data_IF_697248152655
#
_entry.id   IF_697248152655
#
_cell.length_a   1.000
_cell.length_b   1.000
_cell.length_c   1.000
_cell.angle_alpha   90.00
_cell.angle_beta   90.00
_cell.angle_gamma   90.00
#
_symmetry.space_group_name_H-M   'P 1'
#
loop_
_entity.id
_entity.type
_entity.pdbx_description
1 polymer ?
#
# COMPACT_ATOMS: atom_id res chain seq x y z
N UNK A 1 56.47 25.69 -33.36
CA UNK A 1 56.51 25.04 -32.28
C UNK A 1 55.50 24.21 -31.95
N UNK A 2 55.22 22.91 -32.94
CA UNK A 2 54.11 22.25 -32.54
C UNK A 2 54.04 21.55 -31.14
N UNK A 3 53.51 21.25 -29.83
CA UNK A 3 53.83 20.76 -28.78
C UNK A 3 52.89 19.44 -29.07
N UNK A 4 53.49 18.31 -28.45
CA UNK A 4 53.07 16.91 -29.34
C UNK A 4 52.58 16.43 -27.81
N UNK A 5 51.21 16.24 -27.55
CA UNK A 5 50.97 15.87 -26.22
C UNK A 5 51.39 14.33 -26.10
N UNK A 6 51.67 13.61 -25.16
CA UNK A 6 51.96 12.53 -25.26
C UNK A 6 50.87 11.71 -25.39
N UNK A 7 50.29 10.36 -26.48
CA UNK A 7 49.56 9.52 -25.78
C UNK A 7 49.20 9.00 -24.54
N UNK A 8 50.36 8.74 -23.89
CA UNK A 8 50.31 8.50 -22.41
C UNK A 8 49.59 9.32 -21.56
N UNK A 9 48.94 10.33 -21.75
CA UNK A 9 48.30 10.84 -21.20
C UNK A 9 47.14 11.22 -21.18
N UNK A 10 46.48 10.98 -22.35
CA UNK A 10 45.19 9.98 -23.13
C UNK A 10 44.49 8.75 -22.48
N UNK A 11 45.62 8.12 -21.93
CA UNK A 11 44.94 6.88 -21.84
C UNK A 11 44.87 6.75 -20.24
N UNK A 12 45.94 7.14 -19.31
CA UNK A 12 45.29 7.40 -17.93
C UNK A 12 44.42 8.88 -17.46
N UNK A 13 43.75 9.50 -18.17
CA UNK A 13 42.10 10.18 -18.34
C UNK A 13 41.38 9.48 -18.27
N UNK A 14 41.44 8.30 -19.53
CA UNK A 14 40.18 7.45 -19.93
C UNK A 14 40.29 6.33 -19.29
N UNK A 15 41.42 5.56 -18.00
CA UNK A 15 41.69 5.18 -17.11
C UNK A 15 40.47 5.86 -15.69
N UNK A 16 41.19 7.36 -15.36
CA UNK A 16 40.66 8.06 -14.52
C UNK A 16 38.89 8.09 -14.75
N UNK A 17 38.58 8.02 -15.35
CA UNK A 17 37.25 8.29 -16.12
C UNK A 17 36.49 6.63 -15.68
N UNK A 18 37.28 5.76 -16.80
CA UNK A 18 36.76 4.47 -16.50
C UNK A 18 35.96 4.17 -14.71
N UNK A 19 37.00 4.55 -13.99
CA UNK A 19 37.43 4.05 -12.23
C UNK A 19 35.99 5.28 -11.68
N UNK A 20 35.96 6.50 -12.35
CA UNK A 20 34.84 6.91 -11.28
C UNK A 20 33.30 6.46 -11.92
N UNK A 21 32.91 5.30 -12.25
CA UNK A 21 31.98 4.94 -12.27
C UNK A 21 31.46 3.16 -11.08
N UNK A 22 32.59 3.59 -10.47
CA UNK A 22 32.22 2.38 -9.42
C UNK A 22 31.92 3.46 -8.06
N UNK A 23 30.33 3.81 -8.44
CA UNK A 23 29.82 4.38 -7.72
C UNK A 23 29.63 3.15 -7.03
N UNK A 24 29.87 3.26 -5.37
CA UNK A 24 29.55 2.65 -4.61
C UNK A 24 28.03 1.77 -4.54
N UNK A 25 27.61 0.85 -5.27
CA UNK A 25 26.49 0.62 -5.40
C UNK A 25 25.73 0.77 -4.09
N UNK A 26 24.86 1.74 -4.51
CA UNK A 26 23.84 1.92 -2.63
C UNK A 26 23.02 0.55 -2.70
N UNK A 27 23.10 -0.02 -1.20
CA UNK A 27 22.88 -1.14 -0.84
C UNK A 27 20.62 -0.58 -0.55
N UNK A 28 19.96 -0.87 -1.97
CA UNK A 28 18.67 -1.15 -2.02
C UNK A 28 17.97 -2.30 -1.78
N UNK A 29 17.11 -1.95 -0.71
CA UNK A 29 16.05 -3.41 -0.62
C UNK A 29 15.01 -3.05 -0.80
N UNK A 30 13.78 -3.98 -1.42
CA UNK A 30 12.64 -4.28 -1.72
C UNK A 30 11.84 -4.79 0.42
N UNK A 31 11.50 -3.60 0.79
CA UNK A 31 10.79 -4.34 1.99
C UNK A 31 9.20 -4.68 1.94
N UNK A 32 8.76 -6.15 1.55
CA UNK A 32 7.23 -6.65 1.09
C UNK A 32 6.70 -7.02 2.72
N UNK A 33 5.09 -7.19 3.01
CA UNK A 33 4.71 -7.62 3.98
C UNK A 33 4.17 -8.85 3.05
N UNK A 34 4.56 -9.93 4.07
CA UNK A 34 3.84 -11.39 3.81
C UNK A 34 2.00 -11.24 3.68
N UNK A 35 1.65 -10.07 4.56
CA UNK A 35 0.40 -10.72 4.89
C UNK A 35 -0.42 -11.84 5.55
N UNK A 36 -0.82 -12.67 5.18
CA UNK A 36 -1.28 -14.23 5.70
C UNK A 36 0.47 -14.47 6.33
N UNK A 37 1.21 -14.72 5.85
CA UNK A 37 2.58 -14.52 6.54
C UNK A 37 3.02 -13.41 7.53
N UNK A 38 3.07 -14.07 8.55
CA UNK A 38 3.61 -12.87 10.02
C UNK A 38 4.67 -12.18 9.69
N UNK A 39 5.20 -11.67 8.32
CA UNK A 39 6.60 -11.70 8.19
C UNK A 39 6.99 -10.57 6.99
N UNK A 40 7.68 -9.70 7.07
CA UNK A 40 9.07 -8.54 6.56
C UNK A 40 9.37 -9.13 5.51
N UNK A 41 9.59 -9.65 4.44
CA UNK A 41 10.84 -9.93 3.47
C UNK A 41 11.21 -8.84 3.02
N UNK A 42 12.60 -8.42 3.30
CA UNK A 42 13.86 -7.98 3.38
C UNK A 42 14.51 -8.23 1.59
N UNK A 43 14.54 -7.76 0.65
CA UNK A 43 14.57 -8.14 -0.67
C UNK A 43 15.88 -7.13 -1.04
N UNK A 44 17.46 -7.77 -1.52
CA UNK A 44 18.34 -7.14 -2.33
C UNK A 44 17.77 -6.56 -3.52
N UNK A 45 17.48 -5.36 -3.91
CA UNK A 45 17.07 -4.91 -4.90
C UNK A 45 18.51 -5.18 -6.13
N UNK A 46 19.58 -5.09 -6.28
CA UNK A 46 20.12 -5.76 -6.94
C UNK A 46 20.50 -6.48 -7.26
N UNK A 47 20.69 -7.85 -5.96
CA UNK A 47 20.40 -9.10 -6.17
C UNK A 47 19.64 -9.25 -7.10
N UNK A 48 18.14 -9.08 -7.15
CA UNK A 48 16.56 -9.33 -7.42
C UNK A 48 17.49 -9.33 -9.32
N UNK A 49 18.20 -7.84 -9.44
CA UNK A 49 18.24 -7.77 -10.81
C UNK A 49 19.30 -8.90 -11.64
N UNK A 50 20.01 -9.21 -11.02
CA UNK A 50 20.84 -10.47 -11.57
C UNK A 50 20.33 -12.01 -12.10
N UNK A 51 20.24 -11.97 -13.48
CA UNK A 51 19.65 -13.16 -13.90
C UNK A 51 19.46 -14.45 -13.57
N UNK A 52 20.68 -15.00 -12.67
CA UNK A 52 20.86 -15.66 -12.20
C UNK A 52 19.78 -16.31 -10.90
N UNK A 53 18.99 -14.89 -10.52
CA UNK A 53 18.42 -15.01 -9.32
C UNK A 53 16.91 -14.64 -9.04
N UNK A 54 16.54 -14.88 -10.89
CA UNK A 54 15.52 -14.58 -11.44
C UNK A 54 14.82 -15.68 -11.38
N UNK A 55 12.89 -15.62 -10.89
CA UNK A 55 12.23 -16.57 -10.41
C UNK A 55 12.83 -17.70 -9.28
N UNK A 56 13.55 -16.85 -8.27
CA UNK A 56 14.05 -17.81 -7.56
C UNK A 56 13.65 -16.93 -6.26
N UNK A 57 13.96 -17.25 -4.86
CA UNK A 57 14.00 -16.92 -3.87
C UNK A 57 15.63 -16.16 -3.07
N UNK A 58 16.25 -16.48 -3.98
CA UNK A 58 17.52 -15.97 -3.80
C UNK A 58 17.99 -14.87 -3.28
N UNK A 59 17.57 -13.36 -3.72
CA UNK A 59 17.02 -12.04 -3.50
C UNK A 59 16.88 -11.84 -2.25
N UNK A 60 15.81 -12.83 -1.62
CA UNK A 60 15.29 -12.68 -0.10
C UNK A 60 16.79 -12.60 0.73
N UNK A 61 17.32 -11.31 1.73
CA UNK A 61 17.95 -11.65 2.80
C UNK A 61 17.95 -11.99 4.11
N UNK A 62 16.61 -11.78 4.60
CA UNK A 62 16.16 -11.94 5.18
C UNK A 62 14.82 -11.55 5.70
N UNK A 63 14.24 -12.40 6.46
CA UNK A 63 12.37 -12.23 7.27
C UNK A 63 12.29 -12.13 8.40
N UNK A 64 11.68 -11.53 8.98
CA UNK A 64 11.44 -10.58 9.93
C UNK A 64 9.92 -10.44 10.68
N UNK A 65 9.62 -11.07 11.57
CA UNK A 65 8.44 -11.54 12.01
C UNK A 65 8.08 -10.12 12.72
N UNK A 66 6.83 -9.80 12.69
CA UNK A 66 6.07 -8.90 12.89
C UNK A 66 5.58 -8.93 14.32
N UNK A 67 5.39 -9.81 15.14
CA UNK A 67 5.36 -10.18 16.16
C UNK A 67 5.88 -11.20 16.99
N UNK A 68 6.14 -12.08 18.19
CA UNK A 68 6.56 -13.45 18.82
C UNK A 68 5.34 -14.15 18.68
N UNK A 69 5.89 -15.03 18.33
CA UNK A 69 4.96 -16.32 17.97
C UNK A 69 4.09 -16.71 19.31
N UNK A 70 2.76 -17.42 19.78
CA UNK A 70 2.30 -18.19 20.57
C UNK A 70 3.02 -18.86 21.22
N UNK A 71 2.65 -19.07 22.62
CA UNK A 71 3.65 -19.94 23.35
C UNK A 71 3.33 -21.16 22.58
N UNK A 72 2.43 -21.61 21.88
CA UNK A 72 2.28 -23.24 20.58
C UNK A 72 3.28 -22.88 19.43
N UNK A 73 3.62 -21.47 19.45
CA UNK A 73 4.50 -21.96 18.33
C UNK A 73 3.84 -21.13 17.03
N UNK A 74 2.68 -20.72 17.41
CA UNK A 74 1.69 -20.16 16.39
C UNK A 74 2.06 -18.67 15.83
N UNK A 75 2.55 -18.37 14.76
CA UNK A 75 2.85 -17.65 14.38
C UNK A 75 1.88 -16.36 14.01
N UNK A 76 2.19 -14.96 14.91
CA UNK A 76 1.32 -13.79 15.01
C UNK A 76 1.66 -12.49 14.00
N UNK A 77 0.46 -11.89 13.54
CA UNK A 77 0.42 -10.91 12.85
C UNK A 77 0.08 -10.62 11.47
N UNK A 78 -0.81 -9.85 10.65
CA UNK A 78 -1.37 -9.99 9.77
C UNK A 78 -0.87 -8.45 9.00
N UNK A 79 0.82 -8.16 8.60
CA UNK A 79 0.87 -6.98 8.00
C UNK A 79 0.68 -6.78 6.52
N UNK A 80 -0.13 -5.57 6.90
CA UNK A 80 -0.88 -4.83 4.99
C UNK A 80 -0.16 -4.00 5.34
N UNK A 81 0.71 -3.14 5.97
CA UNK A 81 1.15 -2.19 5.33
C UNK A 81 2.32 -1.86 5.94
N UNK A 82 3.53 -0.60 5.06
CA UNK A 82 5.00 -0.84 5.50
C UNK A 82 5.39 0.18 5.38
N UNK A 83 5.32 1.32 6.56
CA UNK A 83 6.03 2.82 5.55
C UNK A 83 7.15 3.05 6.90
N UNK A 84 8.29 3.72 6.14
CA UNK A 84 9.38 3.62 6.68
C UNK A 84 9.40 5.25 7.38
N UNK A 85 10.32 5.21 8.47
CA UNK A 85 10.63 6.96 9.11
C UNK A 85 11.52 7.86 8.30
N UNK A 86 11.35 9.08 8.35
CA UNK A 86 12.19 9.86 7.28
C UNK A 86 13.68 9.19 7.12
N UNK A 87 14.14 9.42 8.28
CA UNK A 87 15.37 8.66 8.16
C UNK A 87 15.83 7.11 7.91
N UNK A 88 14.67 6.58 7.79
CA UNK A 88 14.96 5.30 7.46
C UNK A 88 15.31 4.30 8.17
N UNK A 89 15.45 4.49 9.73
CA UNK A 89 16.07 3.74 10.66
C UNK A 89 14.67 3.01 10.90
N UNK A 90 13.47 3.02 11.21
CA UNK A 90 12.22 2.40 11.71
C UNK A 90 11.05 2.49 10.53
N UNK A 91 11.09 1.24 10.49
CA UNK A 91 10.19 0.48 9.87
C UNK A 91 8.61 0.77 10.92
N UNK A 92 7.56 1.22 10.23
CA UNK A 92 6.33 1.08 10.70
C UNK A 92 5.23 0.16 10.43
N UNK A 93 4.80 -0.92 10.60
CA UNK A 93 4.04 -1.78 9.70
C UNK A 93 2.61 -2.35 10.68
N UNK A 94 1.39 -1.97 9.66
CA UNK A 94 0.63 -2.06 10.16
C UNK A 94 -0.06 -3.50 9.98
N UNK A 95 -0.41 -3.99 11.08
CA UNK A 95 -0.90 -5.31 11.14
C UNK A 95 -2.95 -5.21 11.44
N UNK A 96 -3.11 -5.90 9.93
CA UNK A 96 -4.54 -5.49 9.81
C UNK A 96 -5.24 -6.58 11.28
N UNK A 97 -4.91 -7.71 11.67
CA UNK A 97 -5.27 -8.60 12.36
C UNK A 97 -3.94 -9.00 13.61
N UNK A 98 -3.74 -8.02 14.19
CA UNK A 98 -3.06 -8.36 15.09
C UNK A 98 -2.95 -8.66 16.79
N UNK A 99 -2.85 -9.59 16.99
CA UNK A 99 -2.85 -10.12 18.40
C UNK A 99 -2.41 -9.05 19.47
N UNK A 100 -2.53 -8.74 19.93
CA UNK A 100 -2.83 -7.47 21.43
C UNK A 100 -3.02 -8.62 22.80
N UNK A 101 -4.23 -9.22 22.21
CA UNK A 101 -5.08 -10.30 23.03
C UNK A 101 -4.97 -11.38 22.26
N UNK A 102 -4.62 -12.51 22.53
CA UNK A 102 -5.30 -14.01 22.23
C UNK A 102 -6.37 -13.96 22.14
N UNK A 103 -7.64 -13.83 22.96
CA UNK A 103 -8.94 -14.44 22.85
C UNK A 103 -9.68 -13.61 21.80
N UNK A 104 -9.26 -12.08 22.13
CA UNK A 104 -9.89 -11.51 20.64
C UNK A 104 -9.97 -11.71 19.33
N UNK A 105 -8.53 -12.14 19.24
CA UNK A 105 -7.76 -12.46 17.76
C UNK A 105 -8.69 -13.66 17.25
N UNK A 106 -9.04 -15.16 18.45
CA UNK A 106 -9.88 -16.30 18.06
C UNK A 106 -11.25 -15.79 17.95
N UNK A 107 -11.67 -14.85 18.52
CA UNK A 107 -13.09 -14.35 18.20
C UNK A 107 -13.50 -13.36 17.16
N UNK A 108 -13.14 -12.45 17.27
CA UNK A 108 -13.11 -11.61 15.87
C UNK A 108 -11.73 -10.88 14.93
N UNK A 109 -10.95 -12.02 14.93
CA UNK A 109 -9.62 -11.48 14.25
C UNK A 109 -8.71 -10.77 14.96
N UNK A 110 -9.26 -10.28 16.15
CA UNK A 110 -8.28 -9.54 16.87
C UNK A 110 -8.19 -7.74 16.60
N UNK A 111 -7.76 -7.12 17.40
CA UNK A 111 -7.51 -5.89 16.58
C UNK A 111 -6.11 -5.46 16.43
N UNK A 112 -6.33 -4.49 15.63
CA UNK A 112 -4.91 -4.28 14.89
C UNK A 112 -4.04 -3.61 15.50
N UNK A 113 -2.52 -4.02 15.04
CA UNK A 113 -1.53 -3.28 16.01
C UNK A 113 -0.42 -2.89 15.09
N UNK A 114 0.33 -2.41 15.57
CA UNK A 114 1.55 -1.40 14.28
C UNK A 114 3.06 -2.07 15.21
N UNK A 115 3.41 -2.68 14.39
CA UNK A 115 5.27 -3.14 14.89
C UNK A 115 6.03 -2.13 14.73
N UNK A 116 6.74 -1.75 15.28
CA UNK A 116 8.15 -1.00 14.88
C UNK A 116 9.20 -1.83 15.51
N UNK A 117 9.81 -1.27 14.29
CA UNK A 117 11.28 -2.48 13.68
C UNK A 117 12.34 -1.46 13.17
N UNK A 118 13.04 -2.04 14.00
CA UNK A 118 14.10 -1.69 14.00
C UNK A 118 14.76 -2.29 12.03
N UNK A 119 15.05 -1.03 11.08
CA UNK A 119 15.38 -1.18 9.40
C UNK A 119 16.73 -1.94 9.85
N UNK A 120 17.89 -1.44 10.05
CA UNK A 120 18.81 -2.47 10.29
C UNK A 120 19.39 -3.55 10.92
N UNK A 121 18.29 -4.03 11.53
CA UNK A 121 18.36 -5.30 12.50
C UNK A 121 17.31 -6.09 11.21
N UNK A 122 16.24 -5.79 10.55
CA UNK A 122 15.44 -6.66 9.67
C UNK A 122 16.46 -6.93 8.68
N UNK A 123 17.32 -6.04 7.97
CA UNK A 123 18.32 -6.24 6.78
C UNK A 123 19.19 -7.65 6.76
N UNK A 124 19.67 -8.20 8.95
CA UNK A 124 20.71 -8.95 8.46
C UNK A 124 20.33 -10.12 8.62
N UNK A 125 20.82 -11.25 8.17
CA UNK A 125 20.37 -12.48 7.93
C UNK A 125 20.66 -13.11 9.19
N UNK A 126 21.16 -12.87 10.33
CA UNK A 126 21.01 -13.46 11.81
C UNK A 126 20.08 -13.04 12.58
N UNK A 127 19.23 -12.39 11.92
CA UNK A 127 17.57 -12.34 12.54
C UNK A 127 16.69 -13.18 11.67
N UNK A 128 17.43 -13.52 10.71
CA UNK A 128 16.29 -14.32 9.87
C UNK A 128 15.10 -15.04 10.33
N UNK A 129 14.11 -14.75 10.01
CA UNK A 129 13.02 -15.27 10.96
C UNK A 129 13.04 -15.55 12.64
N UNK A 130 12.77 -14.33 13.22
CA UNK A 130 12.66 -13.79 14.55
C UNK A 130 11.75 -12.52 14.40
N UNK A 131 11.70 -12.39 15.58
CA UNK A 131 10.85 -10.83 16.23
C UNK A 131 12.01 -9.93 16.42
N UNK A 132 13.22 -10.04 16.29
CA UNK A 132 14.41 -9.35 17.02
C UNK A 132 14.64 -8.49 16.42
N UNK A 133 13.72 -7.78 15.41
CA UNK A 133 13.89 -6.50 14.78
C UNK A 133 12.53 -5.54 15.29
N UNK A 134 11.51 -6.54 15.80
CA UNK A 134 10.73 -5.74 16.26
C UNK A 134 11.09 -4.89 17.76
N UNK A 135 11.09 -3.92 18.13
CA UNK A 135 11.54 -2.96 19.34
C UNK A 135 10.13 -2.66 20.10
N UNK A 136 8.72 -2.50 19.91
CA UNK A 136 7.57 -2.67 20.09
C UNK A 136 6.65 -3.00 19.24
N UNK A 137 5.32 -3.09 20.06
CA UNK A 137 4.13 -3.11 19.38
C UNK A 137 2.71 -2.45 20.21
N UNK A 138 2.00 -1.28 19.19
CA UNK A 138 1.26 -0.56 19.38
C UNK A 138 0.09 -1.23 19.48
N UNK A 139 -1.53 -0.88 20.17
CA UNK A 139 -2.47 -0.94 19.68
C UNK A 139 -2.58 -0.18 18.81
N UNK A 140 -3.16 -0.31 17.68
CA UNK A 140 -4.17 0.50 16.28
C UNK A 140 -5.49 1.46 17.32
N UNK A 141 -5.72 0.65 17.73
CA UNK A 141 -6.87 1.25 18.65
C UNK A 141 -8.47 0.93 18.28
N UNK A 142 -8.26 -0.19 17.42
CA UNK A 142 -9.51 -0.79 16.57
C UNK A 142 -9.33 -1.78 15.62
N UNK A 143 -10.38 -2.50 15.06
CA UNK A 143 -9.83 -3.51 14.36
C UNK A 143 -9.57 -3.29 12.66
N UNK A 144 -9.03 -4.36 12.34
CA UNK A 144 -8.76 -4.19 10.78
C UNK A 144 -7.95 -2.78 9.92
N UNK A 145 -7.22 -2.62 10.94
CA UNK A 145 -6.00 -1.59 10.76
C UNK A 145 -5.02 -1.92 9.45
N UNK A 146 -5.56 -0.86 8.35
CA UNK A 146 -4.39 -1.23 7.02
C UNK A 146 -4.16 0.08 6.75
N UNK A 147 -4.61 1.05 6.86
CA UNK A 147 -3.91 2.61 6.26
C UNK A 147 -2.63 2.97 7.09
N UNK A 148 -2.03 3.83 6.76
CA UNK A 148 -1.48 4.40 8.10
C UNK A 148 -0.03 5.62 7.02
N UNK A 149 -0.01 7.00 7.92
CA UNK A 149 0.49 7.63 7.62
C UNK A 149 1.29 8.26 9.44
N UNK A 150 2.57 8.36 8.45
CA UNK A 150 3.68 8.67 9.87
C UNK A 150 3.83 10.22 9.93
N UNK A 151 4.31 10.76 10.51
CA UNK A 151 4.13 11.90 10.96
C UNK A 151 5.18 12.11 12.05
N UNK A 152 6.38 13.46 12.11
CA UNK A 152 7.05 13.45 13.26
C UNK A 152 7.03 12.63 14.86
N UNK A 153 6.12 13.09 15.16
CA UNK A 153 5.31 12.53 16.59
C UNK A 153 3.87 11.94 16.56
N UNK A 154 3.60 11.44 15.04
CA UNK A 154 2.01 10.95 14.75
C UNK A 154 1.97 9.74 14.17
N UNK A 155 1.19 9.08 14.69
CA UNK A 155 0.79 7.78 13.67
C UNK A 155 -0.66 8.00 13.10
N UNK A 156 -0.71 8.14 12.18
CA UNK A 156 -2.73 7.75 11.90
C UNK A 156 -2.70 6.78 11.43
N UNK A 157 -3.70 5.88 11.67
CA UNK A 157 -4.07 4.38 11.26
C UNK A 157 -5.58 4.41 10.83
N UNK A 158 -6.19 4.28 9.49
CA UNK A 158 -7.39 3.92 9.69
C UNK A 158 -7.84 2.18 9.49
N UNK A 159 -9.02 2.08 9.62
CA UNK A 159 -9.62 0.92 10.12
C UNK A 159 -10.85 0.64 8.92
N UNK A 160 -10.63 -1.01 8.86
CA UNK A 160 -11.21 -1.23 7.37
C UNK A 160 -12.02 -2.85 7.91
N UNK A 161 -12.89 -3.28 7.31
CA UNK A 161 -13.70 -4.19 6.99
C UNK A 161 -14.44 -4.40 8.40
N UNK A 162 -15.08 -3.70 9.09
CA UNK A 162 -15.41 -3.72 10.23
C UNK A 162 -16.61 -2.93 10.08
N UNK A 163 -18.26 -2.97 10.19
CA UNK A 163 -19.33 -2.38 10.12
C UNK A 163 -20.37 -2.10 11.79
N UNK A 164 -19.07 -1.91 12.90
CA UNK A 164 -19.32 -0.85 14.06
C UNK A 164 -18.39 -0.28 13.73
N UNK A 165 -19.60 0.93 14.53
CA UNK A 165 -18.61 2.43 14.93
C UNK A 165 -17.54 1.82 16.21
N UNK A 166 -17.73 0.96 17.13
CA UNK A 166 -16.85 0.27 18.33
C UNK A 166 -15.84 -0.09 17.51
N UNK A 167 -15.86 -0.83 16.42
CA UNK A 167 -14.86 -1.74 15.62
C UNK A 167 -13.90 -0.33 15.21
N UNK A 168 -14.14 0.53 14.71
CA UNK A 168 -13.45 1.82 14.63
C UNK A 168 -13.98 1.68 12.61
N UNK A 169 -15.26 1.08 12.19
CA UNK A 169 -15.48 1.38 10.66
C UNK A 169 -15.25 2.80 10.00
N UNK A 170 -15.50 3.70 10.63
CA UNK A 170 -15.75 5.08 10.88
C UNK A 170 -14.74 5.57 11.17
N UNK A 171 -13.46 5.27 11.51
CA UNK A 171 -12.58 6.04 12.58
C UNK A 171 -11.17 6.06 12.14
N UNK A 172 -10.44 6.87 12.04
CA UNK A 172 -8.66 6.96 12.06
C UNK A 172 -8.37 7.21 13.34
N UNK A 173 -7.43 6.46 13.79
CA UNK A 173 -6.79 6.82 15.47
C UNK A 173 -5.47 7.35 14.91
N UNK A 174 -5.14 8.15 15.70
CA UNK A 174 -4.06 9.38 15.99
C UNK A 174 -3.47 8.85 17.31
N UNK A 175 -2.35 8.46 16.62
CA UNK A 175 -1.34 7.78 18.00
C UNK A 175 -0.25 8.35 18.39
N UNK A 176 0.81 8.56 19.43
CA UNK A 176 1.68 9.31 19.55
C UNK A 176 2.70 7.92 19.63
N UNK A 177 3.33 8.49 18.80
CA UNK A 177 4.63 7.50 17.86
C UNK A 177 5.67 7.17 18.83
N UNK A 178 5.93 8.04 20.35
CA UNK A 178 6.52 7.33 21.15
C UNK A 178 6.65 6.80 21.85
N UNK A 179 5.26 6.54 22.38
CA UNK A 179 4.72 5.54 23.66
C UNK A 179 3.80 5.17 22.89
N UNK A 180 3.26 5.06 21.50
CA UNK A 180 2.17 4.43 21.28
C UNK A 180 0.93 4.20 22.14
N UNK A 181 0.65 5.30 22.60
CA UNK A 181 -0.98 5.94 23.51
C UNK A 181 -1.48 6.83 22.40
N UNK A 182 -2.64 6.43 22.25
CA UNK A 182 -4.10 6.83 21.27
C UNK A 182 -4.20 8.27 22.27
N UNK A 183 -3.61 9.52 21.15
CA UNK A 183 -3.83 10.13 21.55
C UNK A 183 -5.20 11.22 21.25
N UNK A 184 -5.87 10.61 20.40
CA UNK A 184 -7.08 11.10 20.03
C UNK A 184 -7.89 9.97 18.72
N UNK A 185 -9.02 10.68 17.96
CA UNK A 185 -8.98 9.63 16.68
C UNK A 185 -10.08 11.05 16.04
N UNK A 186 -9.90 10.43 14.59
CA UNK A 186 -11.32 11.29 13.72
C UNK A 186 -12.25 10.37 13.36
N UNK A 187 -13.47 11.33 13.80
CA UNK A 187 -14.36 10.04 13.71
C UNK A 187 -15.20 11.04 12.35
N UNK A 188 -15.75 10.39 11.34
CA UNK A 188 -16.19 10.39 9.48
C UNK A 188 -17.62 9.74 9.94
N UNK A 189 -18.53 11.16 9.27
CA UNK A 189 -19.97 11.01 9.19
C UNK A 189 -20.43 9.48 8.76
N UNK A 190 -21.37 8.83 9.33
CA UNK A 190 -21.97 7.44 8.83
C UNK A 190 -22.92 8.29 7.32
N UNK A 191 -23.04 7.20 6.25
CA UNK A 191 -23.52 7.52 5.19
C UNK A 191 -22.85 8.09 4.40
N UNK A 192 -24.00 8.40 3.46
CA UNK A 192 -23.59 9.22 2.29
C UNK A 192 -24.83 10.06 1.46
N UNK A 193 -24.88 11.01 1.02
CA UNK A 193 -26.26 11.50 0.15
C UNK A 193 -26.77 10.72 -0.32
N UNK A 194 -28.01 10.83 0.19
CA UNK A 194 -29.20 9.77 -0.98
C UNK A 194 -28.88 7.86 -0.40
N UNK A 195 -28.44 8.24 0.85
CA UNK A 195 -28.21 6.46 0.84
C UNK A 195 -28.81 6.80 2.59
N UNK A 196 -30.00 6.08 3.11
CA UNK A 196 -30.61 6.03 4.51
C UNK A 196 -30.06 5.14 5.31
N UNK A 197 -29.06 5.11 6.22
CA UNK A 197 -28.68 4.55 7.09
C UNK A 197 -29.86 4.30 8.12
N UNK A 198 -30.08 2.80 8.07
CA UNK A 198 -31.40 2.34 9.19
C UNK A 198 -30.87 2.21 10.20
N UNK A 199 -31.21 2.56 11.85
CA UNK A 199 -30.85 2.32 12.89
C UNK A 199 -30.81 0.50 13.13
N UNK A 200 -29.18 0.31 13.09
CA UNK A 200 -29.10 -1.34 13.57
C UNK A 200 -29.23 -1.57 15.12
N UNK A 201 -29.96 -2.70 15.63
CA UNK A 201 -29.79 -2.62 17.00
C UNK A 201 -28.53 -3.20 17.24
N UNK A 202 -27.79 -2.46 18.53
CA UNK A 202 -26.84 -2.31 18.60
C UNK A 202 -26.26 -4.07 20.03
N UNK A 203 -25.53 -4.79 20.65
CA UNK A 203 -24.85 -5.18 19.60
C UNK A 203 -24.74 -5.92 18.15
N UNK A 204 -24.08 -5.94 16.88
CA UNK A 204 -24.58 -6.61 15.74
C UNK A 204 -22.90 -7.62 16.40
N UNK A 205 -23.37 -8.77 16.76
CA UNK A 205 -21.81 -9.33 17.19
C UNK A 205 -22.31 -9.87 15.06
N UNK A 206 -20.98 -9.53 14.90
CA UNK A 206 -20.61 -10.45 13.31
C UNK A 206 -20.52 -11.72 13.45
N UNK A 207 -21.20 -12.67 12.55
CA UNK A 207 -21.89 -13.95 12.42
C UNK A 207 -19.93 -14.84 12.41
N UNK A 208 -19.60 -15.40 13.30
CA UNK A 208 -18.17 -16.22 13.13
C UNK A 208 -18.52 -17.77 12.83
N UNK A 209 -18.38 -17.84 12.11
CA UNK A 209 -16.90 -17.44 11.38
C UNK A 209 -17.67 -16.28 10.41
N UNK A 210 -16.61 -15.46 9.85
CA UNK A 210 -17.37 -14.80 8.09
C UNK A 210 -18.15 -15.90 6.94
N UNK A 211 -19.81 -15.28 6.82
CA UNK A 211 -20.12 -16.55 6.11
C UNK A 211 -19.32 -16.61 4.79
N UNK A 212 -19.06 -18.49 4.63
CA UNK A 212 -18.50 -18.58 3.36
C UNK A 212 -18.86 -18.99 2.10
N UNK A 213 -20.27 -17.86 2.01
CA UNK A 213 -21.01 -17.84 1.50
C UNK A 213 -20.73 -16.29 0.56
N UNK A 214 -21.07 -16.49 -1.53
CA UNK A 214 -20.66 -14.98 -1.70
C UNK A 214 -21.79 -14.14 -1.35
N UNK A 215 -21.71 -12.79 -0.94
CA UNK A 215 -22.44 -12.03 -0.89
C UNK A 215 -23.73 -12.36 -1.46
N UNK A 216 -24.89 -12.65 -0.83
CA UNK A 216 -25.98 -12.29 -1.49
C UNK A 216 -26.85 -11.68 -0.96
N UNK A 217 -27.03 -10.27 -2.19
CA UNK A 217 -27.85 -9.12 -2.17
C UNK A 217 -26.94 -8.39 -1.36
N UNK A 218 -27.18 -7.06 -1.45
CA UNK A 218 -26.46 -5.82 -0.74
C UNK A 218 -26.77 -5.65 0.47
N UNK A 219 -25.64 -5.77 1.34
CA UNK A 219 -26.09 -6.00 2.75
C UNK A 219 -26.56 -4.42 2.99
N UNK A 220 -27.56 -4.36 3.80
CA UNK A 220 -27.81 -3.01 4.29
C UNK A 220 -26.99 -2.03 5.09
N UNK A 221 -26.08 -2.59 5.51
CA UNK A 221 -24.84 -2.07 5.81
C UNK A 221 -24.07 -1.10 5.09
N UNK A 222 -23.78 -1.74 3.98
CA UNK A 222 -23.32 -1.27 2.68
C UNK A 222 -23.72 -0.03 3.06
N UNK A 223 -23.09 1.27 2.52
CA UNK A 223 -23.34 2.86 2.14
C UNK A 223 -23.40 3.64 3.67
N UNK A 224 -23.04 2.92 4.80
CA UNK A 224 -23.39 3.73 6.35
C UNK A 224 -22.42 3.97 6.88
N UNK A 225 -21.28 2.50 6.98
CA UNK A 225 -20.32 2.98 7.35
C UNK A 225 -18.94 3.26 6.43
N UNK A 226 -18.39 4.30 6.55
CA UNK A 226 -17.03 4.88 5.26
C UNK A 226 -15.69 3.64 5.39
N UNK A 227 -15.69 2.79 6.23
CA UNK A 227 -14.83 1.76 6.41
C UNK A 227 -13.18 2.27 5.52
N UNK A 228 -12.35 3.22 6.23
CA UNK A 228 -11.38 3.74 5.73
C UNK A 228 -10.51 2.84 5.41
N UNK A 229 -9.88 2.46 3.86
CA UNK A 229 -8.82 1.78 3.55
C UNK A 229 -7.79 2.53 3.90
N UNK A 230 -7.31 2.55 2.74
CA UNK A 230 -5.25 3.26 2.90
C UNK A 230 -5.77 4.74 3.03
N UNK A 231 -4.92 5.83 3.64
CA UNK A 231 -5.13 7.47 3.58
C UNK A 231 -3.45 7.91 3.19
N UNK A 232 -4.09 9.00 2.92
CA UNK A 232 -3.25 9.49 2.32
C UNK A 232 -3.37 11.41 3.00
N UNK A 233 -1.56 11.73 2.66
CA UNK A 233 -1.81 13.44 2.60
C UNK A 233 -1.74 14.38 1.42
N UNK A 234 -2.56 15.14 1.23
CA UNK A 234 -2.43 16.23 0.31
C UNK A 234 -2.07 17.44 0.57
N UNK A 235 -1.60 18.16 -0.20
CA UNK A 235 -1.08 19.81 0.26
C UNK A 235 -1.82 21.04 -0.45
N UNK A 236 -2.32 21.47 0.27
CA UNK A 236 -3.37 22.34 -0.47
C UNK A 236 -2.45 23.90 -0.83
N UNK A 237 -3.01 24.84 -2.03
CA UNK A 237 -2.33 26.09 -1.97
C UNK A 237 -2.58 26.99 -0.88
N UNK A 238 -3.21 26.62 -0.37
CA UNK A 238 -3.46 27.72 1.19
C UNK A 238 -2.29 27.14 2.62
N UNK A 239 -1.00 26.18 1.61
CA UNK A 239 -0.12 25.73 3.25
C UNK A 239 -1.11 24.80 3.84
N UNK A 240 -1.71 24.30 3.65
CA UNK A 240 -2.45 23.30 4.65
C UNK A 240 -2.08 21.66 4.44
N UNK A 241 -2.24 20.75 5.24
CA UNK A 241 -2.13 19.31 4.83
C UNK A 241 -3.73 18.90 5.13
N UNK A 242 -4.41 18.53 4.42
CA UNK A 242 -5.64 17.44 4.12
C UNK A 242 -5.09 16.08 4.30
N UNK A 243 -5.85 15.29 5.09
CA UNK A 243 -6.26 13.76 5.22
C UNK A 243 -7.28 13.20 4.15
N UNK A 244 -6.48 12.47 3.14
CA UNK A 244 -7.83 11.84 2.72
C UNK A 244 -7.90 10.60 2.72
N UNK A 245 -8.89 10.14 3.04
CA UNK A 245 -9.47 8.65 3.05
C UNK A 245 -9.87 7.86 1.63
N UNK A 246 -9.88 6.42 1.23
CA UNK A 246 -10.95 5.58 0.54
C UNK A 246 -11.40 4.92 1.45
N UNK A 247 -12.86 5.16 1.35
CA UNK A 247 -13.89 4.61 1.96
C UNK A 247 -14.67 3.45 1.05
N UNK A 248 -14.25 2.23 1.63
CA UNK A 248 -15.02 0.96 0.72
C UNK A 248 -16.42 0.50 0.86
N UNK A 249 -16.64 1.08 2.42
CA UNK A 249 -18.12 0.70 2.72
C UNK A 249 -19.41 1.75 1.76
N UNK A 250 -18.58 3.39 1.40
CA UNK A 250 -19.69 4.12 0.74
C UNK A 250 -18.61 4.65 -0.34
N UNK A 251 -18.20 4.05 -0.86
CA UNK A 251 -18.23 3.89 -2.54
C UNK A 251 -17.77 5.52 -2.97
N UNK A 252 -16.88 6.42 -1.93
CA UNK A 252 -15.92 7.58 -1.71
C UNK A 252 -15.16 8.18 -0.83
N UNK A 253 -14.47 9.16 -1.51
CA UNK A 253 -13.33 9.72 -0.61
C UNK A 253 -13.70 10.69 0.81
N UNK A 254 -12.92 10.79 1.61
CA UNK A 254 -13.10 11.74 3.03
C UNK A 254 -12.00 12.44 3.18
N UNK A 255 -12.19 13.91 2.30
CA UNK A 255 -11.39 14.86 3.00
C UNK A 255 -11.45 15.48 4.46
N UNK A 256 -10.17 15.79 5.00
CA UNK A 256 -10.17 15.62 6.50
C UNK A 256 -9.75 16.60 6.31
N UNK A 257 -9.67 18.05 7.29
CA UNK A 257 -8.75 18.90 7.72
C UNK A 257 -7.34 18.39 9.10
N UNK A 258 -6.47 18.07 8.49
CA UNK A 258 -5.34 17.74 9.41
C UNK A 258 -5.32 18.60 10.87
N UNK A 259 -4.76 19.66 10.43
CA UNK A 259 -4.59 20.63 11.55
C UNK A 259 -5.71 20.72 12.95
N UNK A 260 -7.44 21.23 12.20
CA UNK A 260 -8.17 20.83 12.83
C UNK A 260 -8.57 19.43 13.94
N UNK A 261 -7.80 18.37 13.20
CA UNK A 261 -8.28 16.97 13.31
C UNK A 261 -7.02 16.97 15.18
N UNK A 262 -5.84 17.36 14.78
CA UNK A 262 -4.91 17.57 15.53
C UNK A 262 -5.31 18.29 16.75
N UNK A 263 -6.11 19.20 16.52
CA UNK A 263 -6.95 20.33 17.37
C UNK A 263 -7.99 19.79 18.52
N UNK A 264 -8.46 18.08 18.20
CA UNK A 264 -9.50 17.95 18.81
C UNK A 264 -11.04 18.59 18.28
N UNK A 265 -10.61 19.24 17.05
CA UNK A 265 -11.91 19.57 16.74
C UNK A 265 -13.18 18.54 16.17
N UNK A 266 -14.39 18.78 16.62
CA UNK A 266 -15.63 17.73 16.82
C UNK A 266 -15.74 16.99 15.39
N UNK A 267 -15.64 18.31 14.13
CA UNK A 267 -15.97 18.13 13.09
C UNK A 267 -14.67 18.58 11.82
N UNK A 268 -14.19 17.41 11.74
CA UNK A 268 -13.07 17.71 10.69
C UNK A 268 -12.87 17.36 8.96
N UNK A 269 -14.33 16.82 8.79
CA UNK A 269 -14.51 15.93 7.11
C UNK A 269 -15.11 17.19 6.62
N UNK A 270 -14.69 17.38 4.92
CA UNK A 270 -14.78 18.25 4.40
C UNK A 270 -15.99 17.84 3.30
N UNK A 271 -17.32 18.44 3.51
CA UNK A 271 -18.75 18.01 2.74
C UNK A 271 -18.64 18.76 1.52
N UNK A 272 -19.10 18.26 0.29
CA UNK A 272 -19.54 16.85 0.10
C UNK A 272 -18.63 15.60 -0.26
N UNK A 273 -18.25 15.06 -0.10
CA UNK A 273 -17.44 13.60 0.03
C UNK A 273 -17.12 13.75 -1.91
N UNK A 274 -16.10 12.80 -2.09
CA UNK A 274 -16.19 12.93 -3.62
C UNK A 274 -16.35 11.61 -3.81
N UNK A 275 -17.39 11.37 -4.78
CA UNK A 275 -18.13 10.64 -4.87
C UNK A 275 -16.70 9.43 -6.20
N UNK A 276 -16.69 7.99 -6.19
CA UNK A 276 -15.57 7.98 -7.06
C UNK A 276 -16.65 6.48 -7.25
N UNK A 277 -15.69 5.08 -8.09
CA UNK A 277 -16.24 4.31 -8.93
C UNK A 277 -16.92 3.19 -8.12
N UNK A 278 -16.32 2.41 -7.08
CA UNK A 278 -16.29 1.26 -6.62
C UNK A 278 -15.54 1.02 -5.47
N UNK A 279 -15.69 0.72 -4.31
CA UNK A 279 -15.10 0.74 -3.11
C UNK A 279 -13.71 1.07 -3.06
N UNK A 280 -13.16 2.30 -2.96
CA UNK A 280 -12.20 2.96 -2.85
C UNK A 280 -11.34 2.24 -2.11
N UNK A 281 -9.91 1.88 -2.11
CA UNK A 281 -8.74 1.34 -1.72
C UNK A 281 -7.15 1.53 -1.85
N UNK A 282 -6.57 1.12 -2.62
CA UNK A 282 -5.11 2.12 -2.46
C UNK A 282 -5.30 3.60 -3.32
N UNK A 283 -4.57 4.15 -2.03
CA UNK A 283 -4.59 5.89 -2.28
C UNK A 283 -3.30 5.90 -1.69
N UNK A 284 -3.11 7.07 -3.21
CA UNK A 284 -1.32 8.00 -2.59
C UNK A 284 -1.55 9.58 -3.59
N UNK A 285 -0.84 10.22 -2.64
CA UNK A 285 -0.60 11.91 -2.63
C UNK A 285 0.38 11.67 -4.13
N UNK A 286 0.34 12.69 -5.07
CA UNK A 286 1.64 12.90 -6.06
C UNK A 286 2.98 13.29 -5.74
N UNK A 287 3.85 13.46 -5.94
CA UNK A 287 5.24 13.98 -4.88
C UNK A 287 5.18 15.83 -4.44
N UNK A 288 3.93 15.92 -5.08
CA UNK A 288 4.02 17.47 -5.08
C UNK A 288 2.93 17.96 -3.90
N UNK A 289 2.27 16.79 -4.15
CA UNK A 289 1.08 17.09 -2.60
C UNK A 289 -0.21 17.17 -3.32
N UNK A 290 -0.17 18.14 -4.97
CA UNK A 290 -1.73 18.44 -5.64
C UNK A 290 -2.84 17.73 -5.94
N UNK A 291 -2.25 16.02 -5.77
CA UNK A 291 -3.25 15.31 -6.46
C UNK A 291 -3.16 13.91 -5.78
N UNK A 292 -4.16 13.41 -5.61
CA UNK A 292 -4.46 11.95 -4.86
C UNK A 292 -5.00 11.14 -6.03
N UNK A 293 -4.04 10.07 -5.98
CA UNK A 293 -4.69 8.95 -6.55
C UNK A 293 -5.19 7.64 -6.11
N UNK A 294 -6.72 7.10 -6.62
CA UNK A 294 -7.05 6.46 -5.92
C UNK A 294 -7.70 5.68 -6.56
N UNK A 295 -7.86 4.00 -6.03
CA UNK A 295 -7.96 2.64 -6.69
C UNK A 295 -9.39 2.72 -6.37
N UNK A 296 -10.18 2.01 -7.87
CA UNK A 296 -11.85 1.61 -7.42
C UNK A 296 -11.91 0.08 -7.49
N UNK A 297 -11.00 -0.70 -5.53
CA UNK A 297 -10.89 -2.25 -5.93
C UNK A 297 -12.53 -2.90 -6.08
N UNK A 298 -13.35 -2.89 -5.40
CA UNK A 298 -14.63 -3.63 -4.93
C UNK A 298 -15.47 -2.94 -4.15
N UNK A 299 -16.98 -3.07 -4.52
CA UNK A 299 -17.70 -2.78 -3.53
C UNK A 299 -18.38 -4.15 -3.11
N UNK A 300 -18.95 -3.89 -1.98
CA UNK A 300 -19.56 -4.34 -0.87
C UNK A 300 -20.92 -4.30 -1.24
N UNK A 301 -21.60 -3.00 -2.16
CA UNK A 301 -23.12 -2.65 -2.31
C UNK A 301 -23.05 -3.14 -3.43
N UNK A 302 -22.60 -3.79 -4.59
CA UNK A 302 -22.61 -4.33 -6.07
C UNK A 302 -21.78 -5.82 -6.12
N UNK A 303 -22.50 -6.24 -7.14
CA UNK A 303 -21.25 -7.40 -6.90
C UNK A 303 -20.60 -7.13 -8.24
N UNK A 304 -19.82 -5.91 -8.35
CA UNK A 304 -18.99 -5.62 -8.99
C UNK A 304 -17.54 -4.98 -8.80
N UNK A 305 -16.56 -5.64 -9.15
CA UNK A 305 -15.12 -5.28 -8.94
C UNK A 305 -14.78 -3.99 -9.84
N UNK A 306 -14.13 -3.01 -9.16
CA UNK A 306 -14.30 -2.04 -9.99
C UNK A 306 -12.93 -2.21 -11.20
N UNK A 307 -12.84 -0.91 -12.26
CA UNK A 307 -11.82 -0.98 -13.01
C UNK A 307 -11.01 0.49 -13.75
N UNK A 308 -11.21 1.04 -12.37
CA UNK A 308 -11.06 2.57 -12.39
C UNK A 308 -9.75 3.50 -11.56
N UNK A 309 -9.21 4.42 -11.74
CA UNK A 309 -8.46 5.03 -10.87
C UNK A 309 -8.96 5.89 -11.11
N UNK A 310 -9.13 7.10 -9.58
CA UNK A 310 -9.67 8.25 -9.82
C UNK A 310 -8.49 9.28 -9.20
N UNK A 311 -8.22 10.59 -9.77
CA UNK A 311 -7.43 11.68 -9.28
C UNK A 311 -8.06 12.64 -9.06
N UNK A 312 -7.90 12.90 -8.13
CA UNK A 312 -8.12 14.16 -6.71
C UNK A 312 -7.60 15.11 -6.95
N UNK A 313 -8.05 16.46 -7.16
CA UNK A 313 -7.53 18.10 -7.01
C UNK A 313 -7.71 17.84 -5.65
N UNK A 314 -6.73 18.41 -4.63
CA UNK A 314 -6.42 18.77 -3.39
C UNK A 314 -7.19 19.92 -3.23
N UNK A 315 -6.85 21.08 -4.57
CA UNK A 315 -7.28 22.46 -4.23
C UNK A 315 -8.84 22.38 -4.51
N UNK A 316 -9.01 21.49 -5.09
CA UNK A 316 -10.78 21.43 -5.08
C UNK A 316 -11.57 20.72 -4.02
N UNK A 317 -10.74 19.41 -3.62
CA UNK A 317 -11.41 19.07 -2.84
C UNK A 317 -11.30 19.75 -1.64
N UNK A 318 -10.24 20.42 -1.20
CA UNK A 318 -10.44 20.84 0.44
C UNK A 318 -11.01 22.07 0.28
N UNK A 319 -11.90 22.62 -0.48
CA UNK A 319 -13.19 23.59 -0.30
C UNK A 319 -14.92 22.69 -0.53
N UNK A 320 -14.70 21.96 -0.92
CA UNK A 320 -16.02 21.14 -1.34
C UNK A 320 -16.18 21.38 -2.78
N UNK A 321 -15.47 22.36 -3.64
CA UNK A 321 -15.56 22.38 -5.39
C UNK A 321 -16.01 21.58 -5.63
N UNK A 322 -17.07 21.74 -6.75
CA UNK A 322 -17.31 20.40 -7.43
C UNK A 322 -16.40 20.29 -8.87
N UNK A 323 -16.19 19.22 -8.68
CA UNK A 323 -15.09 18.33 -10.25
C UNK A 323 -13.71 18.27 -9.22
N UNK A 324 -13.60 18.16 -8.04
CA UNK A 324 -12.59 17.49 -6.87
C UNK A 324 -12.25 16.24 -7.63
N UNK A 325 -12.69 15.56 -8.13
CA UNK A 325 -12.49 14.49 -9.19
C UNK A 325 -12.21 15.26 -10.46
N UNK A 326 -10.61 15.21 -10.56
CA UNK A 326 -10.20 15.95 -11.91
C UNK A 326 -10.45 15.05 -13.11
N UNK A 327 -10.00 13.38 -13.12
CA UNK A 327 -10.17 12.85 -13.79
C UNK A 327 -9.93 11.21 -13.51
N UNK A 328 -11.02 10.41 -14.24
CA UNK A 328 -11.45 9.25 -14.34
C UNK A 328 -10.73 8.69 -15.07
N UNK A 329 -9.94 7.53 -14.97
CA UNK A 329 -9.29 6.66 -15.86
C UNK A 329 -9.41 5.06 -15.68
N UNK A 330 -9.73 4.19 -16.64
CA UNK A 330 -9.87 3.14 -16.67
C UNK A 330 -8.47 2.24 -17.08
N UNK A 331 -8.34 1.15 -16.04
CA UNK A 331 -7.39 0.80 -15.92
C UNK A 331 -7.32 -0.82 -16.39
N UNK A 332 -6.65 -1.53 -16.61
CA UNK A 332 -6.24 -2.99 -16.51
C UNK A 332 -6.99 -3.56 -17.85
N UNK A 333 -8.47 -3.22 -18.22
CA UNK A 333 -9.50 -3.91 -19.71
C UNK A 333 -9.56 -2.76 -19.96
N UNK A 334 -9.81 -3.14 -21.54
CA UNK A 334 -10.35 -2.75 -22.79
C UNK A 334 -11.96 -2.60 -22.11
N UNK A 335 -12.40 -3.62 -21.78
CA UNK A 335 -13.78 -3.76 -21.99
C UNK A 335 -14.69 -2.76 -20.32
N UNK A 336 -15.08 -1.89 -20.91
CA UNK A 336 -16.47 -1.02 -20.05
C UNK A 336 -16.54 -1.76 -18.65
N UNK A 337 -17.18 -2.79 -18.85
CA UNK A 337 -17.70 -3.66 -18.11
C UNK A 337 -16.70 -4.64 -17.16
N UNK A 338 -15.67 -4.64 -17.79
CA UNK A 338 -14.48 -5.57 -17.12
C UNK A 338 -14.12 -5.43 -16.07
N UNK A 339 -13.70 -6.14 -15.03
CA UNK A 339 -13.44 -6.31 -13.85
C UNK A 339 -12.03 -6.25 -13.62
N UNK A 340 -11.44 -5.39 -13.63
CA UNK A 340 -10.10 -5.28 -13.28
C UNK A 340 -9.06 -5.24 -11.44
N UNK A 341 -10.46 -5.24 -10.75
CA UNK A 341 -9.78 -4.47 -9.06
C UNK A 341 -8.68 -4.03 -8.89
N UNK A 342 -8.35 -2.93 -9.18
CA UNK A 342 -7.38 -2.12 -9.23
C UNK A 342 -6.63 -2.27 -7.72
N UNK A 343 -5.90 -2.33 -6.88
CA UNK A 343 -5.10 -2.78 -5.88
C UNK A 343 -4.52 -1.37 -4.84
N UNK A 344 -3.46 -0.82 -6.04
CA UNK A 344 -2.91 -0.11 -4.61
C UNK A 344 -2.18 0.72 -6.03
N UNK A 345 -1.72 1.58 -5.78
CA UNK A 345 -0.94 2.46 -7.12
C UNK A 345 0.10 3.41 -6.25
N UNK A 346 1.32 3.43 -6.91
CA UNK A 346 2.67 4.30 -6.76
C UNK A 346 2.84 5.41 -7.40
N UNK A 347 2.89 6.72 -7.81
CA UNK A 347 3.53 7.60 -8.64
C UNK A 347 5.33 7.78 -9.00
N UNK A 348 5.44 7.39 -9.79
CA UNK A 348 6.78 8.32 -10.51
C UNK A 348 7.34 9.30 -9.50
N UNK A 349 8.27 9.49 -9.21
CA UNK A 349 9.33 10.68 -8.73
C UNK A 349 8.94 12.14 -8.99
N UNK A 350 8.87 12.50 -10.44
CA UNK A 350 8.53 13.24 -11.68
C UNK A 350 7.01 13.66 -11.17
N UNK A 351 6.37 13.02 -10.81
CA UNK A 351 4.79 13.04 -10.52
C UNK A 351 3.91 12.69 -12.13
N UNK A 352 4.65 12.61 -13.10
CA UNK A 352 4.22 12.53 -14.34
C UNK A 352 3.28 11.07 -14.91
N UNK A 353 3.92 10.15 -14.04
CA UNK A 353 2.81 8.52 -14.04
C UNK A 353 2.74 8.45 -12.83
N UNK A 354 1.94 7.29 -12.68
CA UNK A 354 0.96 6.50 -12.28
C UNK A 354 0.67 4.85 -12.40
N UNK A 355 1.76 3.94 -11.51
CA UNK A 355 1.47 2.75 -11.60
C UNK A 355 0.35 2.28 -10.85
N UNK A 356 -0.60 1.15 -11.72
CA UNK A 356 -1.61 0.39 -11.11
C UNK A 356 -1.43 -0.96 -10.97
N UNK A 357 -1.63 -1.83 -9.57
CA UNK A 357 -1.48 -3.11 -9.86
C UNK A 357 -3.22 -3.58 -10.10
N UNK A 358 -3.50 -4.06 -10.90
CA UNK A 358 -4.72 -4.47 -11.56
C UNK A 358 -4.56 -6.37 -10.93
N UNK A 359 -5.37 -6.29 -9.88
CA UNK A 359 -5.28 -7.80 -9.29
C UNK A 359 -6.50 -9.12 -10.62
N UNK A 360 -7.16 -8.38 -10.34
CA UNK A 360 -8.03 -9.36 -11.47
C UNK A 360 -7.46 -9.83 -13.26
N UNK A 361 -7.07 -8.86 -13.71
CA UNK A 361 -6.58 -9.03 -14.79
C UNK A 361 -5.16 -9.38 -14.81
N UNK A 362 -4.78 -9.72 -13.70
CA UNK A 362 -3.26 -10.34 -13.65
C UNK A 362 -1.75 -9.13 -14.64
N UNK A 363 -2.18 -7.75 -14.64
CA UNK A 363 -1.34 -6.65 -15.07
C UNK A 363 -1.25 -5.56 -14.35
N UNK A 364 0.01 -4.77 -14.68
CA UNK A 364 0.32 -3.65 -14.07
C UNK A 364 -0.07 -2.08 -14.82
N UNK A 365 -0.96 -1.52 -14.83
CA UNK A 365 -1.03 -0.17 -16.09
C UNK A 365 0.06 0.71 -15.69
N UNK A 366 0.46 1.29 -16.41
CA UNK A 366 0.68 2.75 -16.25
C UNK A 366 -0.21 3.97 -16.96
N UNK A 367 -0.08 4.67 -16.12
CA UNK A 367 -1.31 6.04 -16.69
C UNK A 367 -0.43 7.10 -16.70
N UNK A 368 -0.30 8.30 -17.44
CA UNK A 368 0.31 9.35 -17.67
C UNK A 368 -0.94 10.13 -16.95
N UNK A 369 -0.28 11.06 -16.30
CA UNK A 369 -1.03 12.19 -15.58
C UNK A 369 -2.05 13.48 -16.65
N UNK A 370 -1.08 13.81 -17.43
CA UNK A 370 -1.23 14.80 -18.42
C UNK A 370 -2.28 14.52 -19.29
N UNK A 371 -2.44 13.23 -19.58
CA UNK A 371 -3.48 12.83 -20.83
C UNK A 371 -4.70 12.51 -19.72
N UNK A 372 -4.65 11.88 -18.55
CA UNK A 372 -5.71 12.12 -17.91
C UNK A 372 -6.73 12.84 -17.44
N UNK A 373 -5.72 14.17 -16.56
CA UNK A 373 -5.99 15.48 -16.81
C UNK A 373 -6.91 15.98 -17.96
N UNK A 374 -6.37 15.70 -19.11
CA UNK A 374 -6.95 15.95 -19.99
C UNK A 374 -7.86 15.18 -21.30
N UNK A 375 -8.43 14.31 -20.33
CA UNK A 375 -9.43 13.39 -20.65
C UNK A 375 -9.01 12.29 -21.65
N UNK A 376 -8.07 12.35 -21.93
CA UNK A 376 -7.84 11.45 -23.10
C UNK A 376 -7.69 10.19 -23.19
N UNK A 377 -8.49 9.16 -23.89
CA UNK A 377 -9.33 7.69 -23.56
C UNK A 377 -7.29 7.08 -23.93
N UNK A 378 -6.69 7.77 -24.07
CA UNK A 378 -5.19 6.61 -24.01
C UNK A 378 -4.12 7.70 -22.67
N UNK A 379 -5.31 8.04 -21.90
CA UNK A 379 -3.99 7.88 -20.83
C UNK A 379 -3.30 6.82 -20.20
N UNK A 380 -4.20 5.43 -20.09
CA UNK A 380 -3.77 3.97 -19.97
C UNK A 380 -2.66 3.95 -20.66
N UNK A 381 -1.15 5.04 -20.64
CA UNK A 381 -0.50 4.33 -21.78
C UNK A 381 0.93 2.92 -21.67
N UNK A 382 0.42 2.44 -20.90
CA UNK A 382 0.84 0.60 -21.01
C UNK A 382 0.51 -0.36 -20.02
N UNK A 383 -0.11 -1.52 -20.51
CA UNK A 383 -0.53 -2.44 -19.76
C UNK A 383 0.54 -3.59 -19.84
N UNK A 384 1.09 -4.25 -18.38
CA UNK A 384 1.96 -5.17 -18.43
C UNK A 384 1.84 -6.45 -18.01
N UNK A 385 1.93 -7.32 -18.19
CA UNK A 385 1.52 -8.73 -18.20
C UNK A 385 2.58 -9.36 -16.87
N UNK A 386 1.34 -9.52 -15.81
CA UNK A 386 2.53 -9.96 -14.85
C UNK A 386 1.91 -11.78 -14.16
N UNK A 387 2.93 -12.70 -13.98
CA UNK A 387 2.76 -13.57 -13.74
C UNK A 387 3.69 -14.54 -12.71
N UNK A 388 2.98 -15.29 -12.23
CA UNK A 388 3.95 -16.15 -11.22
C UNK A 388 4.68 -17.18 -12.18
N UNK A 389 5.67 -17.66 -11.80
CA UNK A 389 6.89 -18.96 -12.49
C UNK A 389 5.94 -20.11 -12.13
N UNK A 390 6.07 -21.01 -13.19
CA UNK A 390 5.20 -22.25 -13.54
C UNK A 390 5.44 -23.10 -11.48
N UNK A 391 4.50 -23.45 -11.60
CA UNK A 391 4.56 -24.47 -10.39
C UNK A 391 4.87 -26.15 -10.68
N UNK A 392 5.23 -27.14 -9.71
CA UNK A 392 5.48 -28.51 -10.33
C UNK A 392 5.01 -29.42 -11.26
N UNK A 393 3.93 -28.57 -11.78
CA UNK A 393 2.61 -29.11 -12.81
C UNK A 393 3.50 -28.48 -14.03
N UNK A 394 4.37 -27.33 -13.59
CA UNK A 394 4.43 -26.84 -15.33
C UNK A 394 3.22 -25.64 -15.72
N UNK A 395 2.49 -25.46 -14.78
CA UNK A 395 1.43 -24.54 -14.79
C UNK A 395 1.76 -23.12 -14.47
N UNK A 396 2.50 -22.16 -15.78
CA UNK A 396 2.06 -20.60 -14.98
C UNK A 396 0.92 -20.52 -14.41
N UNK A 397 0.33 -19.46 -13.35
CA UNK A 397 0.31 -19.00 -12.37
C UNK A 397 -0.61 -17.32 -12.50
N UNK A 398 -1.51 -17.00 -12.41
CA UNK A 398 -1.84 -15.29 -12.44
C UNK A 398 -1.26 -14.99 -11.42
N UNK A 399 -0.38 -13.69 -11.64
CA UNK A 399 0.23 -12.91 -10.76
C UNK A 399 -0.74 -12.47 -9.56
N UNK A 400 -1.95 -11.72 -9.90
CA UNK A 400 -3.01 -11.40 -8.82
C UNK A 400 -1.78 -10.17 -8.24
N UNK A 401 -1.43 -8.61 -8.77
CA UNK A 401 -0.56 -8.10 -7.98
C UNK A 401 -1.49 -6.88 -7.48
N UNK A 402 -1.01 -6.93 -6.24
CA UNK A 402 -1.72 -5.93 -5.03
C UNK A 402 -0.94 -4.85 -4.69
N UNK A 403 0.56 -5.01 -4.29
CA UNK A 403 1.37 -3.47 -3.85
C UNK A 403 2.11 -3.02 -5.23
N UNK A 404 2.42 -1.74 -4.65
CA UNK A 404 3.04 -0.75 -5.66
C UNK A 404 4.14 0.04 -5.22
N UNK A 405 5.42 0.21 -5.72
CA UNK A 405 6.36 1.21 -5.34
C UNK A 405 7.16 1.75 -6.30
N UNK A 406 7.53 2.92 -6.90
CA UNK A 406 8.71 3.23 -7.51
C UNK A 406 9.96 3.46 -6.76
N UNK A 407 11.16 3.42 -7.77
CA UNK A 407 12.54 3.83 -7.32
C UNK A 407 12.40 5.57 -7.10
N UNK A 408 13.63 6.03 -6.09
CA UNK A 408 13.87 7.61 -6.60
C UNK A 408 13.92 7.70 -7.50
N UNK A 409 14.91 7.49 -8.78
CA UNK A 409 15.50 7.35 -10.14
C UNK A 409 14.44 7.19 -10.81
N UNK A 410 12.95 6.79 -10.12
CA UNK A 410 11.92 6.45 -11.82
C UNK A 410 12.33 5.78 -12.30
N UNK A 411 13.41 4.68 -12.71
CA UNK A 411 13.90 3.71 -13.23
C UNK A 411 12.82 2.46 -13.39
N UNK A 412 12.31 2.26 -11.96
CA UNK A 412 11.76 0.72 -11.60
C UNK A 412 10.54 0.75 -11.14
N UNK A 413 9.58 0.35 -11.03
CA UNK A 413 8.50 -0.18 -10.36
C UNK A 413 8.67 -1.57 -9.87
N UNK A 414 8.38 -1.64 -8.56
CA UNK A 414 7.79 -2.82 -8.01
C UNK A 414 6.99 -3.56 -7.53
N UNK A 415 6.29 -4.28 -7.82
CA UNK A 415 5.10 -5.14 -7.86
C UNK A 415 5.13 -6.07 -7.09
N UNK A 416 4.53 -6.07 -5.75
CA UNK A 416 4.32 -7.37 -4.90
C UNK A 416 2.71 -8.38 -5.20
N UNK A 417 2.53 -9.26 -5.08
CA UNK A 417 1.34 -9.95 -5.37
C UNK A 417 1.45 -11.60 -5.15
N UNK A 418 0.29 -12.24 -5.38
CA UNK A 418 0.41 -13.64 -4.76
C UNK A 418 -1.21 -14.06 -4.46
N UNK A 419 -1.52 -15.35 -4.20
CA UNK A 419 -2.69 -15.89 -4.05
C UNK A 419 -2.84 -15.53 -2.73
N UNK A 420 -3.89 -15.35 -1.52
CA UNK A 420 -4.64 -15.47 -0.61
C UNK A 420 -4.33 -16.84 -0.32
N UNK A 421 -3.79 -17.11 0.58
CA UNK A 421 -3.29 -18.63 0.98
C UNK A 421 -3.35 -18.94 2.79
N UNK A 422 -3.28 -19.97 3.34
CA UNK A 422 -3.48 -20.67 4.52
C UNK A 422 -2.42 -19.59 4.63
N UNK A 423 -2.20 -19.08 6.30
CA UNK A 423 -1.13 -19.13 6.80
C UNK A 423 -0.26 -19.58 7.33
N UNK A 424 -0.16 -21.13 7.47
CA UNK A 424 0.90 -22.29 7.40
C UNK A 424 1.35 -22.93 5.79
N UNK A 425 0.74 -22.13 5.11
CA UNK A 425 0.86 -22.87 3.87
C UNK A 425 2.60 -22.37 3.35
N UNK A 426 3.78 -22.75 2.75
CA UNK A 426 4.94 -22.23 2.36
C UNK A 426 4.35 -20.73 1.41
N UNK A 427 5.39 -19.66 1.74
CA UNK A 427 5.15 -18.68 0.94
C UNK A 427 5.62 -18.77 -0.54
N UNK A 428 4.45 -18.14 -0.78
CA UNK A 428 3.61 -18.60 -2.80
C UNK A 428 4.09 -17.23 -3.56
N UNK A 429 3.88 -15.90 -2.85
CA UNK A 429 4.08 -14.70 -3.22
C UNK A 429 5.15 -14.73 -4.14
N UNK A 430 4.94 -13.29 -4.40
CA UNK A 430 6.08 -12.89 -5.80
C UNK A 430 6.52 -11.46 -6.06
N UNK A 431 7.53 -10.76 -5.99
CA UNK A 431 7.83 -9.63 -6.32
C UNK A 431 8.33 -9.54 -7.39
N UNK A 432 7.62 -8.45 -8.31
CA UNK A 432 7.99 -7.97 -9.38
C UNK A 432 8.87 -6.62 -9.84
N UNK A 433 10.36 -6.64 -10.50
CA UNK A 433 10.35 -5.86 -10.91
C UNK A 433 10.16 -5.31 -12.31
N UNK A 434 9.81 -4.30 -12.58
CA UNK A 434 9.29 -3.16 -13.95
C UNK A 434 10.48 -2.35 -14.42
N UNK A 435 10.81 -2.28 -15.62
CA UNK A 435 11.82 -1.16 -15.64
C UNK A 435 10.99 -0.66 -16.65
N UNK A 436 10.66 0.65 -16.00
CA UNK A 436 9.35 2.08 -16.74
C UNK A 436 9.66 2.31 -17.79
N UNK A 437 11.28 2.45 -18.33
CA UNK A 437 11.61 3.03 -19.95
C UNK A 437 11.33 1.73 -20.90
N UNK A 438 11.55 0.30 -21.13
CA UNK A 438 11.12 -0.94 -22.06
C UNK A 438 9.55 -1.03 -21.40
N UNK A 439 9.40 -0.94 -20.34
CA UNK A 439 7.63 -1.51 -20.01
C UNK A 439 7.59 -2.89 -19.75
N UNK A 440 8.51 -3.26 -19.11
CA UNK A 440 8.85 -4.83 -19.10
C UNK A 440 9.08 -5.60 -17.72
N UNK A 441 9.14 -6.56 -17.29
CA UNK A 441 9.08 -7.44 -15.84
C UNK A 441 10.92 -7.69 -16.46
N UNK A 442 11.56 -6.96 -15.93
CA UNK A 442 12.92 -7.27 -15.62
C UNK A 442 13.74 -8.27 -14.43
N UNK A 443 13.20 -8.58 -13.67
CA UNK A 443 13.29 -9.63 -12.25
C UNK A 443 11.69 -9.74 -11.85
N UNK A 444 12.19 -11.32 -11.01
CA UNK A 444 10.84 -11.69 -10.44
C UNK A 444 11.18 -12.65 -9.29
N UNK A 445 11.08 -12.13 -8.12
CA UNK A 445 11.80 -12.89 -6.91
C UNK A 445 10.21 -13.61 -6.32
N UNK A 446 10.42 -15.05 -5.61
CA UNK A 446 9.31 -15.86 -5.26
C UNK A 446 9.54 -16.43 -4.46
N UNK A 447 8.19 -16.65 -3.12
CA UNK A 447 8.75 -17.21 -2.06
C UNK A 447 8.17 -16.57 -0.53
N UNK A 448 7.61 -15.04 -1.56
CA UNK A 448 7.34 -13.85 -0.71
C UNK A 448 5.82 -13.54 0.24
N UNK A 449 5.71 -14.25 1.11
CA UNK A 449 4.49 -14.47 2.27
C UNK A 449 3.50 -15.17 1.44
N UNK A 450 2.64 -14.98 2.10
CA UNK A 450 1.09 -15.68 1.32
C UNK A 450 0.41 -14.31 1.06
N UNK A 451 -0.03 -13.76 0.12
CA UNK A 451 -0.64 -12.97 0.30
C UNK A 451 -0.03 -11.33 0.06
N UNK A 452 1.30 -11.36 -0.47
CA UNK A 452 1.63 -10.05 -0.08
C UNK A 452 1.33 -8.43 -1.12
N UNK A 453 1.18 -7.19 0.02
CA UNK A 453 0.69 -6.24 -0.86
C UNK A 453 1.04 -4.64 -0.12
N UNK A 454 1.28 -4.73 1.31
CA UNK A 454 2.19 -3.88 1.80
C UNK A 454 3.64 -3.72 0.89
N UNK A 455 3.95 -2.54 0.42
CA UNK A 455 5.14 -2.53 -0.33
C UNK A 455 6.09 -1.09 -0.07
N UNK A 456 7.36 -1.66 0.20
CA UNK A 456 8.01 0.02 0.48
C UNK A 456 9.66 -0.36 -0.35
N UNK A 457 10.40 0.62 -0.95
CA UNK A 457 12.02 0.58 -1.38
C UNK A 457 12.53 1.41 -0.08
N UNK A 458 13.71 0.79 0.72
CA UNK A 458 14.81 1.40 0.72
C UNK A 458 15.76 1.69 0.04
N UNK A 459 15.89 2.90 -0.23
CA UNK A 459 17.50 3.47 -0.71
C UNK A 459 18.20 3.99 -0.10
N UNK A 460 19.49 3.92 -0.04
CA UNK A 460 20.58 4.44 1.24
C UNK A 460 20.64 3.82 2.47
N UNK A 461 20.89 2.18 2.61
CA UNK A 461 20.80 1.94 4.04
C UNK A 461 20.96 2.78 5.01
N UNK A 462 20.21 3.09 6.46
CA UNK A 462 20.99 3.64 7.65
C UNK A 462 22.06 2.82 7.90
N UNK A 463 23.26 3.70 8.17
CA UNK A 463 24.45 3.60 8.99
C UNK A 463 24.02 2.99 10.45
#
# INVERSE_FOLDING_TARGET
MKSIVPASWLAFLALLLAVADVALADESFILATGRRDPRIYAIDFNAALKPRNNNTPNAIVSRAKVHPDRLDGTPVGDPANIVLSEDHRTAYVVNHHGAVNNAEFLQHGGRGSISVMDVGRMLRPEFDNTDRAVERNYDSGYFGAVGLVVLPDLLLVSHSENWLTEDGSNRISIIDRKTGGRRAQIEMALGHPGHACPDFPVPFVSPTPPPTVPFEAPDPRFGCWPNPEFIALGHGSDGRTYLFSGNAGTDDVSVMDLHQALMGAPVVEIAPRIPVQTGPFGIKASPNGKFIAVTARESGQADFEGNTISIIDVDRARTGAPGAEAARVRVGTDDPNGQARPFTVAWTPDGRQIIVANYRTNNVSIVDLRLALAHDPRAEVARIPVTRPADADGLVRPGRPKGTAVTSDGRHAVVSGGPRLDPTAPPSGTVWVIDLRTRAVVATVTGVGNDPYGLTILEDRPD
#
